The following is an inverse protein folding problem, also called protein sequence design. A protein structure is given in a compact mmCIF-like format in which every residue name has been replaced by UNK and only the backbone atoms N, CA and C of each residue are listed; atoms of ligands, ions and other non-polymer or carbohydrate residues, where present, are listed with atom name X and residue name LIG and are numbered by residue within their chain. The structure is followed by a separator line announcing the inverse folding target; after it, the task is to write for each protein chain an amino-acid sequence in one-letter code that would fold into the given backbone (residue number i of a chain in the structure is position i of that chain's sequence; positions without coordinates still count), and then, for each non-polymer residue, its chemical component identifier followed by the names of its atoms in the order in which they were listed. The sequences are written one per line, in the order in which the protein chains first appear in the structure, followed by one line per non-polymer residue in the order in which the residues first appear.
data_IF_636229996441
#
_entry.id   IF_636229996441
#
_cell.length_a   1.000
_cell.length_b   1.000
_cell.length_c   1.000
_cell.angle_alpha   90.00
_cell.angle_beta   90.00
_cell.angle_gamma   90.00
#
_symmetry.space_group_name_H-M   'P 1'
#
loop_
_entity.id
_entity.type
_entity.pdbx_description
1 polymer ?
#
# COMPACT_ATOMS: atom_id res chain seq x y z
N UNK A 1 -16.63 -8.75 34.01
CA UNK A 1 -15.72 -9.78 33.04
C UNK A 1 -15.46 -9.31 31.60
N UNK A 2 -14.42 -8.48 31.37
CA UNK A 2 -13.96 -7.80 30.61
C UNK A 2 -12.51 -8.12 29.74
N UNK A 3 -12.87 -9.57 29.02
CA UNK A 3 -11.40 -9.95 28.47
C UNK A 3 -11.69 -9.87 27.29
N UNK A 4 -11.88 -8.40 26.84
CA UNK A 4 -11.28 -8.30 25.07
C UNK A 4 -10.34 -7.09 24.83
N UNK A 5 -9.09 -6.41 25.92
CA UNK A 5 -8.65 -5.50 25.86
C UNK A 5 -7.09 -5.74 26.08
N UNK A 6 -6.89 -6.98 26.67
CA UNK A 6 -5.40 -7.23 27.19
C UNK A 6 -4.07 -7.84 26.25
N UNK A 7 -5.03 -8.37 25.84
CA UNK A 7 -4.40 -10.13 24.74
C UNK A 7 -3.51 -9.36 23.49
N UNK A 8 -3.88 -8.31 23.20
CA UNK A 8 -3.20 -7.82 21.91
C UNK A 8 -2.37 -6.21 22.07
N UNK A 9 -2.50 -5.53 23.08
CA UNK A 9 -1.37 -4.70 23.81
C UNK A 9 -0.14 -5.80 24.18
N UNK A 10 -0.09 -6.45 24.30
CA UNK A 10 1.21 -7.82 24.67
C UNK A 10 1.96 -8.57 23.20
N UNK A 11 1.27 -8.36 22.35
CA UNK A 11 1.99 -9.18 21.40
C UNK A 11 2.82 -7.81 20.79
N UNK A 12 2.48 -6.72 20.49
CA UNK A 12 3.32 -5.67 20.43
C UNK A 12 3.72 -4.96 21.32
N UNK A 13 3.81 -5.41 22.49
CA UNK A 13 4.89 -5.48 23.65
C UNK A 13 6.07 -6.21 24.14
N UNK A 14 5.85 -7.23 22.62
CA UNK A 14 7.47 -7.95 22.57
C UNK A 14 8.29 -7.70 21.62
N UNK A 15 8.62 -5.98 21.74
CA UNK A 15 10.28 -5.42 21.90
C UNK A 15 10.89 -6.12 22.73
N UNK A 16 11.81 -6.76 22.33
CA UNK A 16 12.87 -7.38 23.66
C UNK A 16 13.72 -6.22 23.61
N UNK A 17 13.33 -5.82 25.34
CA UNK A 17 13.28 -4.70 26.07
C UNK A 17 14.62 -5.09 26.65
N UNK A 18 16.41 -4.73 25.46
CA UNK A 18 17.43 -5.16 26.15
C UNK A 18 18.25 -5.14 25.11
N UNK A 19 17.19 -5.75 23.72
CA UNK A 19 18.06 -5.67 22.58
C UNK A 19 18.46 -4.43 21.96
N UNK A 20 19.14 -4.49 21.65
CA UNK A 20 19.65 -3.16 20.79
C UNK A 20 19.49 -3.49 19.45
N UNK A 21 18.45 -2.80 18.53
CA UNK A 21 18.19 -2.78 17.74
C UNK A 21 19.43 -1.76 16.92
N UNK A 22 20.10 -2.86 16.01
CA UNK A 22 21.32 -2.53 14.98
C UNK A 22 20.61 -1.57 14.23
N UNK A 23 20.77 -0.45 13.76
CA UNK A 23 20.28 1.11 13.24
C UNK A 23 21.05 0.47 11.90
N UNK A 24 20.84 -0.45 10.70
CA UNK A 24 21.53 -0.06 9.38
C UNK A 24 20.61 0.68 8.80
N UNK A 25 21.77 1.43 8.17
CA UNK A 25 21.31 2.78 7.11
C UNK A 25 21.29 2.06 5.51
N UNK A 26 20.61 2.07 4.85
CA UNK A 26 20.55 2.06 3.62
C UNK A 26 21.86 2.77 2.99
N UNK A 27 22.36 1.34 1.86
CA UNK A 27 23.37 2.49 1.17
C UNK A 27 22.91 3.39 0.74
N UNK A 28 24.22 4.54 0.25
CA UNK A 28 23.94 5.74 0.12
C UNK A 28 23.21 5.76 -1.79
N UNK A 29 23.04 6.54 -2.17
CA UNK A 29 22.24 6.48 -3.59
C UNK A 29 21.40 5.08 -3.82
N UNK A 30 21.08 4.23 -2.99
CA UNK A 30 20.38 3.22 -2.95
C UNK A 30 18.62 2.93 -2.97
N UNK A 31 17.61 3.49 -3.77
CA UNK A 31 16.42 3.82 -3.21
C UNK A 31 15.72 2.37 -3.30
N UNK A 32 16.41 1.78 -3.81
CA UNK A 32 15.78 0.23 -3.24
C UNK A 32 15.96 -0.48 -2.54
N UNK A 33 16.70 -0.20 -1.60
CA UNK A 33 16.95 -1.05 0.01
C UNK A 33 15.97 -1.28 0.36
N UNK A 34 14.63 -0.54 0.47
CA UNK A 34 13.87 -0.55 1.26
C UNK A 34 12.90 -0.87 0.62
N UNK A 35 12.44 -0.95 -0.70
CA UNK A 35 11.65 -1.81 -1.95
C UNK A 35 10.54 -2.58 -1.34
N UNK A 36 10.36 -3.81 -0.59
CA UNK A 36 9.59 -4.20 0.56
C UNK A 36 8.87 -3.00 1.70
N UNK A 37 9.58 -2.71 2.17
CA UNK A 37 8.93 -2.03 3.10
C UNK A 37 8.12 -0.42 2.45
N UNK A 38 8.47 0.32 1.23
CA UNK A 38 7.56 1.44 0.65
C UNK A 38 6.75 0.05 -0.02
N UNK A 39 6.91 -0.79 -0.18
CA UNK A 39 5.53 -1.42 -0.76
C UNK A 39 4.41 -1.99 0.26
N UNK A 40 4.64 -2.04 1.34
CA UNK A 40 3.85 -2.65 2.70
C UNK A 40 3.27 -0.67 3.26
N UNK A 41 4.27 0.45 3.12
CA UNK A 41 3.67 1.54 3.67
C UNK A 41 2.64 1.90 2.14
N UNK A 42 2.86 1.76 0.91
CA UNK A 42 2.07 2.17 0.12
C UNK A 42 0.27 1.40 -0.19
N UNK A 43 0.42 0.28 0.56
CA UNK A 43 -0.64 -1.09 0.60
C UNK A 43 -1.74 -0.67 2.37
N UNK A 44 -0.54 -0.41 2.81
CA UNK A 44 -1.50 -0.50 4.53
C UNK A 44 -1.26 1.30 4.93
N UNK A 45 -0.71 1.57 4.55
CA UNK A 45 -0.83 3.49 5.23
C UNK A 45 -1.46 3.79 3.94
N UNK A 46 -0.94 4.58 3.00
CA UNK A 46 -1.14 5.23 1.87
C UNK A 46 -2.05 5.40 1.61
N UNK A 47 -2.63 4.02 1.04
CA UNK A 47 -4.09 3.57 0.66
C UNK A 47 -5.02 3.77 1.10
N UNK A 48 -4.66 3.86 2.24
CA UNK A 48 -5.60 4.08 3.62
C UNK A 48 -6.19 5.76 4.16
N UNK A 49 -4.99 5.54 5.14
CA UNK A 49 -5.08 6.67 5.21
C UNK A 49 -4.97 8.11 4.85
N UNK A 50 -4.10 8.12 3.42
CA UNK A 50 -4.03 8.82 2.49
C UNK A 50 -2.49 9.97 2.68
N UNK A 51 -2.32 10.95 2.47
CA UNK A 51 -1.63 12.09 2.46
C UNK A 51 -1.48 12.88 3.24
N UNK A 52 -2.38 12.86 4.12
CA UNK A 52 -3.27 14.07 5.10
C UNK A 52 -2.07 14.12 6.18
N UNK A 53 -1.90 15.14 6.66
CA UNK A 53 -1.00 15.55 8.14
C UNK A 53 -1.46 15.29 9.16
N UNK A 54 -1.59 14.44 10.49
CA UNK A 54 -2.08 14.38 11.39
C UNK A 54 -0.82 14.78 12.60
N UNK A 55 -1.21 15.41 13.37
CA UNK A 55 0.24 16.28 14.75
C UNK A 55 -0.71 16.55 15.55
N UNK A 56 -2.06 15.41 15.82
CA UNK A 56 -2.78 15.62 17.07
C UNK A 56 -2.93 14.84 18.39
N UNK A 57 -2.49 14.71 19.27
CA UNK A 57 -2.60 13.66 19.92
C UNK A 57 -3.92 12.95 19.87
N UNK A 58 -5.06 13.57 19.48
CA UNK A 58 -6.54 12.49 18.82
C UNK A 58 -6.49 11.78 17.96
N UNK A 59 -5.49 12.58 17.06
CA UNK A 59 -5.34 11.59 15.30
C UNK A 59 -4.19 10.44 15.90
N UNK A 60 -2.91 10.58 16.72
CA UNK A 60 -2.74 9.69 17.25
C UNK A 60 -3.16 8.58 17.72
N UNK A 61 -4.26 8.74 18.67
CA UNK A 61 -5.31 7.96 19.01
C UNK A 61 -5.91 7.02 18.29
N UNK A 62 -6.67 7.69 17.01
CA UNK A 62 -7.37 6.80 15.97
C UNK A 62 -6.45 6.52 15.25
N UNK A 63 -5.19 7.02 14.61
CA UNK A 63 -4.47 5.95 14.07
C UNK A 63 -4.22 4.28 15.08
N UNK A 64 -3.94 4.52 16.67
CA UNK A 64 -3.42 3.59 17.02
C UNK A 64 -4.85 2.80 17.19
N UNK A 65 -6.06 3.19 17.33
CA UNK A 65 -7.61 2.47 16.95
C UNK A 65 -7.73 1.56 15.56
N UNK A 66 -7.50 2.18 15.07
CA UNK A 66 -7.36 1.89 13.39
C UNK A 66 -6.47 0.56 12.90
N UNK A 67 -5.07 0.74 13.44
CA UNK A 67 -4.47 -0.15 13.37
C UNK A 67 -4.16 -1.29 14.28
N UNK A 68 -5.31 -0.98 15.14
CA UNK A 68 -4.76 -2.80 16.01
C UNK A 68 -6.12 -3.41 15.47
N UNK A 69 -7.52 -3.03 14.98
CA UNK A 69 -8.12 -3.68 14.03
C UNK A 69 -7.81 -3.71 12.60
N UNK A 70 -7.11 -3.24 11.82
CA UNK A 70 -6.16 -3.32 10.32
C UNK A 70 -5.36 -4.63 10.41
N UNK A 71 -4.74 -4.60 11.72
CA UNK A 71 -3.68 -5.84 11.81
C UNK A 71 -4.29 -6.90 11.41
N UNK A 72 -5.60 -7.20 12.26
CA UNK A 72 -6.57 -8.68 12.50
C UNK A 72 -7.04 -9.02 11.28
N UNK A 73 -7.67 -8.05 10.56
CA UNK A 73 -8.12 -8.04 9.18
C UNK A 73 -7.19 -8.15 8.42
N UNK A 74 -5.82 -7.75 8.20
CA UNK A 74 -4.73 -8.16 7.16
C UNK A 74 -4.48 -9.65 7.21
N UNK A 75 -3.75 -9.74 8.70
CA UNK A 75 -3.29 -11.07 8.94
C UNK A 75 -3.79 -12.10 9.31
N UNK A 76 -5.83 -12.53 9.44
CA UNK A 76 -6.56 -13.12 9.75
C UNK A 76 -7.39 -13.42 8.85
N UNK A 77 -7.94 -12.29 8.01
CA UNK A 77 -9.36 -12.36 6.88
C UNK A 77 -8.85 -12.18 5.34
N UNK A 78 -7.29 -11.48 5.51
CA UNK A 78 -7.31 -10.62 3.53
C UNK A 78 -6.28 -12.09 3.44
N UNK A 79 -6.46 -12.81 2.14
CA UNK A 79 -5.74 -14.22 1.57
C UNK A 79 -4.49 -12.99 0.77
N UNK A 80 -3.17 -13.09 0.93
CA UNK A 80 -2.42 -12.91 0.06
C UNK A 80 -1.71 -13.61 -1.08
N UNK A 81 -1.01 -13.57 -2.13
CA UNK A 81 -0.52 -14.30 -3.20
C UNK A 81 1.26 -14.33 -2.86
N UNK A 82 1.91 -15.22 -2.58
CA UNK A 82 3.53 -15.05 -1.82
C UNK A 82 3.93 -15.84 -3.62
N UNK A 83 5.16 -14.90 -4.01
CA UNK A 83 5.86 -15.47 -5.21
C UNK A 83 6.91 -16.34 -4.83
N UNK A 84 6.68 -17.27 -5.55
CA UNK A 84 7.64 -19.18 -5.39
C UNK A 84 8.66 -18.87 -6.13
N UNK A 85 8.61 -18.64 -7.40
CA UNK A 85 9.86 -18.52 -8.37
C UNK A 85 9.98 -17.60 -9.35
N UNK A 86 10.96 -16.75 -10.01
CA UNK A 86 10.77 -16.38 -11.15
C UNK A 86 11.78 -16.99 -12.10
N UNK A 87 11.39 -17.04 -13.44
CA UNK A 87 12.12 -18.23 -14.55
C UNK A 87 12.13 -16.86 -15.60
N UNK A 88 12.90 -16.98 -15.73
CA UNK A 88 13.49 -15.98 -17.31
C UNK A 88 13.73 -17.26 -18.31
N UNK A 89 12.97 -17.22 -19.31
CA UNK A 89 12.87 -18.03 -20.86
C UNK A 89 12.76 -16.95 -21.74
N UNK A 90 14.54 -16.65 -22.46
CA UNK A 90 14.49 -15.75 -23.56
C UNK A 90 14.32 -14.50 -23.09
N UNK A 91 13.49 -13.10 -23.51
CA UNK A 91 13.66 -12.13 -23.37
C UNK A 91 11.82 -11.88 -22.22
N UNK A 92 11.77 -13.09 -22.13
CA UNK A 92 10.16 -13.32 -21.03
C UNK A 92 10.99 -13.28 -19.62
N UNK A 93 9.96 -13.08 -18.48
CA UNK A 93 10.14 -13.00 -17.27
C UNK A 93 9.18 -13.56 -16.43
N UNK A 94 8.88 -15.08 -16.18
CA UNK A 94 7.69 -15.71 -15.67
C UNK A 94 7.82 -15.53 -14.22
N UNK A 95 6.39 -15.07 -13.52
CA UNK A 95 6.14 -15.19 -12.37
C UNK A 95 5.27 -16.59 -11.58
N UNK A 96 5.60 -17.17 -10.92
CA UNK A 96 4.84 -18.49 -10.35
C UNK A 96 4.19 -18.28 -8.89
N UNK A 97 2.76 -17.96 -8.78
CA UNK A 97 2.55 -17.28 -7.15
C UNK A 97 2.30 -18.82 -6.54
N UNK A 98 1.96 -18.88 -5.53
CA UNK A 98 1.51 -19.89 -4.41
C UNK A 98 0.06 -19.27 -4.94
N UNK A 99 -1.34 -20.30 -3.78
CA UNK A 99 -2.57 -20.34 -3.83
C UNK A 99 -2.84 -19.23 -2.53
N UNK A 100 -3.88 -18.34 -2.99
CA UNK A 100 -4.19 -17.36 -2.27
C UNK A 100 -4.34 -18.05 -0.38
N UNK A 101 -3.53 -17.33 0.67
CA UNK A 101 -3.62 -17.84 1.88
C UNK A 101 -3.29 -16.81 2.64
N UNK A 102 -3.84 -16.29 3.96
CA UNK A 102 -3.90 -15.59 5.25
C UNK A 102 -2.53 -15.34 5.77
N UNK A 103 -1.98 -14.96 6.15
CA UNK A 103 -0.56 -14.61 6.86
C UNK A 103 -1.07 -16.08 8.08
N UNK A 104 -1.74 -15.66 8.76
CA UNK A 104 -1.96 -16.73 9.49
C UNK A 104 -2.11 -18.14 9.36
N UNK A 105 -2.92 -18.30 8.21
CA UNK A 105 -2.62 -19.56 7.51
C UNK A 105 -0.88 -20.24 7.30
N UNK A 106 -0.36 -18.83 6.70
CA UNK A 106 0.69 -19.34 6.37
C UNK A 106 1.84 -19.66 7.87
N UNK A 107 1.35 -19.22 9.17
CA UNK A 107 1.85 -19.17 10.12
C UNK A 107 1.27 -20.61 10.88
N UNK A 108 0.14 -20.93 10.75
CA UNK A 108 -0.34 -22.05 11.44
C UNK A 108 0.19 -23.49 10.72
N UNK A 109 0.40 -23.09 9.06
CA UNK A 109 1.28 -24.31 8.76
C UNK A 109 2.76 -24.32 8.71
N UNK A 110 3.30 -23.38 9.78
CA UNK A 110 4.71 -23.23 10.27
C UNK A 110 5.25 -24.02 11.02
N UNK A 111 6.53 -24.94 10.73
CA UNK A 111 6.88 -25.98 12.05
C UNK A 111 7.34 -25.28 13.45
N UNK A 112 7.92 -24.30 13.14
CA UNK A 112 8.52 -23.08 14.09
C UNK A 112 7.68 -22.26 14.76
N UNK A 113 6.52 -22.49 14.61
CA UNK A 113 5.83 -21.47 14.88
C UNK A 113 5.30 -22.53 16.34
N UNK A 114 5.00 -21.06 17.41
CA UNK A 114 4.69 -21.45 19.04
C UNK A 114 3.36 -21.83 18.80
N UNK A 115 3.33 -22.83 19.43
CA UNK A 115 1.41 -23.63 19.45
C UNK A 115 0.77 -22.88 20.39
N UNK A 116 0.81 -22.35 21.59
CA UNK A 116 -0.16 -21.23 22.04
C UNK A 116 -0.31 -20.01 21.23
N UNK A 117 1.39 -19.59 20.92
CA UNK A 117 0.41 -18.48 20.46
C UNK A 117 -0.69 -18.55 19.17
N UNK A 118 -0.22 -19.59 17.96
CA UNK A 118 -0.85 -20.26 17.08
C UNK A 118 -2.72 -20.34 17.69
N UNK A 119 -2.83 -20.95 18.93
CA UNK A 119 -3.81 -21.42 19.82
C UNK A 119 -4.86 -20.05 20.54
N UNK A 120 -3.80 -18.81 20.27
CA UNK A 120 -4.67 -17.66 20.72
C UNK A 120 -5.18 -16.86 19.50
N UNK A 121 -4.31 -17.01 18.21
CA UNK A 121 -5.29 -16.53 17.17
C UNK A 121 -6.30 -17.45 16.22
N UNK A 122 -6.08 -18.53 16.76
CA UNK A 122 -7.08 -19.35 16.19
C UNK A 122 -8.24 -18.98 17.24
N UNK A 123 -8.26 -18.47 18.50
CA UNK A 123 -9.22 -18.01 19.06
C UNK A 123 -10.00 -16.78 18.85
N UNK A 124 -8.64 -16.05 18.55
CA UNK A 124 -9.75 -14.52 17.93
C UNK A 124 -9.60 -14.92 16.58
N UNK A 125 -9.90 -15.55 15.67
CA UNK A 125 -10.60 -16.06 14.30
C UNK A 125 -11.71 -16.16 14.69
N UNK A 126 -11.72 -17.29 15.17
CA UNK A 126 -13.51 -17.77 15.62
C UNK A 126 -14.15 -16.79 16.06
N UNK A 127 -13.54 -15.96 17.08
CA UNK A 127 -14.67 -14.93 17.68
C UNK A 127 -14.77 -13.80 16.89
N UNK A 128 -14.26 -13.64 15.87
CA UNK A 128 -13.96 -12.01 15.40
C UNK A 128 -15.06 -12.47 14.10
N UNK A 129 -15.98 -11.17 13.68
CA UNK A 129 -16.44 -11.78 12.94
C UNK A 129 -15.96 -10.64 11.71
N UNK A 130 -15.52 -10.75 10.49
CA UNK A 130 -14.86 -9.93 9.74
C UNK A 130 -15.82 -8.90 8.99
N UNK A 131 -16.93 -8.98 8.96
CA UNK A 131 -17.75 -7.98 8.64
C UNK A 131 -18.17 -6.87 9.66
N UNK A 132 -18.33 -7.23 11.01
CA UNK A 132 -18.26 -6.14 11.85
C UNK A 132 -17.05 -5.39 11.90
N UNK A 133 -15.88 -6.36 12.09
CA UNK A 133 -14.47 -5.37 12.20
C UNK A 133 -14.03 -4.30 10.66
N UNK A 134 -14.83 -4.84 9.73
CA UNK A 134 -14.67 -4.11 8.36
C UNK A 134 -15.37 -3.01 8.85
N UNK A 135 -16.55 -2.73 9.45
CA UNK A 135 -17.41 -1.53 9.55
C UNK A 135 -16.72 -0.96 10.93
N UNK A 136 -15.92 -1.28 11.74
CA UNK A 136 -14.91 -0.62 12.77
C UNK A 136 -13.77 -0.05 11.71
N UNK A 137 -13.51 -0.78 11.17
CA UNK A 137 -12.38 -0.10 10.36
C UNK A 137 -12.42 1.26 9.67
N UNK A 138 -14.00 1.33 8.73
CA UNK A 138 -14.43 2.27 8.45
C UNK A 138 -14.96 3.17 9.42
N UNK A 139 -15.41 2.89 10.16
CA UNK A 139 -15.34 4.41 11.37
C UNK A 139 -14.20 5.11 11.73
N UNK A 140 -13.22 4.32 11.93
CA UNK A 140 -11.97 4.53 12.51
C UNK A 140 -11.46 5.24 11.16
N UNK A 141 -11.58 5.18 9.94
CA UNK A 141 -10.99 5.95 8.95
C UNK A 141 -11.76 7.11 8.70
N UNK A 142 -12.99 7.06 9.13
CA UNK A 142 -14.13 8.31 8.81
C UNK A 142 -12.95 9.20 10.12
N UNK A 143 -13.60 8.95 11.32
CA UNK A 143 -12.68 9.29 12.35
C UNK A 143 -12.00 10.32 12.61
N UNK A 144 -10.46 9.37 11.82
CA UNK A 144 -9.37 9.56 11.12
C UNK A 144 -8.95 10.72 10.55
N UNK A 145 -9.85 10.94 9.30
CA UNK A 145 -9.75 11.89 8.54
C UNK A 145 -10.22 13.26 8.84
N UNK A 146 -11.50 12.85 9.50
CA UNK A 146 -11.96 14.53 10.37
C UNK A 146 -11.00 14.84 11.23
N UNK A 147 -9.83 14.28 11.56
CA UNK A 147 -9.05 15.25 12.58
C UNK A 147 -7.90 15.31 11.60
N UNK A 148 -7.62 14.96 10.07
CA UNK A 148 -6.87 15.67 9.38
C UNK A 148 -6.65 16.93 9.62
N UNK A 149 -5.30 17.50 9.57
CA UNK A 149 -4.77 18.81 10.05
C UNK A 149 -4.93 19.66 8.29
N UNK A 150 -5.74 20.08 8.43
CA UNK A 150 -5.92 20.71 7.21
C UNK A 150 -5.34 22.19 7.41
N UNK A 151 -4.50 21.84 6.34
CA UNK A 151 -2.91 23.28 6.59
C UNK A 151 -4.82 24.16 6.31
N UNK A 152 -4.27 25.57 6.26
CA UNK A 152 -5.14 26.67 6.26
C UNK A 152 -3.73 26.59 5.08
N UNK A 153 -3.80 26.60 3.81
CA UNK A 153 -3.25 27.01 2.37
C UNK A 153 -3.15 28.60 2.46
N UNK A 154 -1.89 28.80 3.36
CA UNK A 154 -1.10 30.20 3.33
C UNK A 154 -1.66 30.31 1.61
N UNK A 155 -2.31 30.77 0.93
CA UNK A 155 -1.88 31.01 -0.61
C UNK A 155 -0.13 31.55 -0.98
N UNK A 156 0.12 30.50 -1.49
CA UNK A 156 1.53 30.62 -1.43
C UNK A 156 1.42 32.00 -2.48
N UNK A 157 2.43 32.96 -2.27
CA UNK A 157 2.22 34.05 -3.06
C UNK A 157 2.58 33.74 -3.98
N UNK A 158 1.75 34.20 -5.01
CA UNK A 158 1.72 33.10 -6.54
C UNK A 158 3.17 33.58 -7.06
N UNK A 159 4.02 32.54 -7.27
CA UNK A 159 5.21 32.48 -7.89
C UNK A 159 5.22 33.80 -9.24
N UNK A 160 5.81 34.71 -9.41
CA UNK A 160 6.00 35.57 -10.77
C UNK A 160 5.45 34.06 -11.82
N UNK A 161 4.74 34.55 -12.64
CA UNK A 161 4.13 34.36 -13.80
C UNK A 161 5.87 33.53 -14.49
N UNK A 162 6.00 32.77 -14.96
CA UNK A 162 7.54 32.91 -15.86
C UNK A 162 6.94 33.40 -16.73
N UNK A 163 8.25 33.92 -17.63
CA UNK A 163 7.62 34.77 -18.74
C UNK A 163 7.47 34.32 -19.64
N UNK A 164 6.44 34.01 -20.30
CA UNK A 164 5.84 33.71 -21.44
C UNK A 164 6.94 33.57 -22.10
N UNK A 165 7.58 32.36 -22.54
CA UNK A 165 8.14 32.02 -24.26
C UNK A 165 6.95 32.78 -25.03
N UNK A 166 7.36 34.01 -26.10
CA UNK A 166 7.08 34.41 -27.44
C UNK A 166 7.11 32.72 -27.93
N UNK A 167 6.09 32.59 -28.66
CA UNK A 167 5.32 31.25 -29.61
C UNK A 167 6.43 31.82 -31.16
N UNK A 168 7.30 30.94 -31.03
CA UNK A 168 7.75 30.48 -32.19
C UNK A 168 9.53 29.33 -31.99
N UNK A 169 9.03 28.56 -32.09
CA UNK A 169 10.39 27.31 -32.31
C UNK A 169 10.00 26.50 -33.36
N UNK A 170 10.72 26.39 -34.77
CA UNK A 170 10.50 25.58 -35.57
C UNK A 170 10.11 24.35 -36.01
N UNK A 171 10.73 23.71 -34.83
CA UNK A 171 11.15 22.51 -34.97
C UNK A 171 10.53 21.50 -33.78
N UNK A 172 8.95 21.24 -34.41
CA UNK A 172 8.27 19.88 -33.70
C UNK A 172 8.06 19.31 -35.03
N UNK A 173 9.15 18.46 -35.29
CA UNK A 173 8.87 17.52 -36.47
C UNK A 173 9.46 16.08 -36.61
N UNK A 174 10.43 16.06 -35.44
CA UNK A 174 11.31 14.70 -35.35
C UNK A 174 10.31 13.64 -34.49
N UNK A 175 10.12 12.77 -34.97
CA UNK A 175 8.91 11.95 -34.58
C UNK A 175 9.85 10.38 -35.23
N UNK A 176 11.30 9.73 -34.76
CA UNK A 176 11.06 8.21 -34.69
C UNK A 176 9.77 7.40 -34.61
N UNK A 177 8.85 7.33 -35.26
CA UNK A 177 8.03 6.26 -35.67
C UNK A 177 8.36 5.20 -36.00
N UNK A 178 7.99 4.37 -34.88
CA UNK A 178 7.94 2.53 -35.47
C UNK A 178 6.91 2.20 -36.67
N UNK A 179 7.28 1.81 -37.83
CA UNK A 179 6.15 1.90 -38.88
C UNK A 179 5.19 0.74 -38.42
N UNK A 180 3.64 0.81 -39.52
CA UNK A 180 3.42 -0.07 -40.33
C UNK A 180 2.59 1.12 -40.49
N UNK A 181 2.03 0.50 -42.02
CA UNK A 181 1.24 1.27 -42.91
C UNK A 181 -0.57 1.34 -42.85
N UNK A 182 -0.74 2.64 -43.13
CA UNK A 182 -2.63 2.74 -43.94
C UNK A 182 -3.71 1.76 -43.79
N UNK A 183 -4.81 1.47 -43.40
CA UNK A 183 -5.52 1.19 -44.27
C UNK A 183 -6.09 2.58 -44.49
N UNK A 184 -6.83 3.11 -45.81
CA UNK A 184 -7.77 4.03 -46.08
C UNK A 184 -9.19 3.39 -46.57
N UNK A 185 -10.16 3.50 -45.90
CA UNK A 185 -11.43 3.40 -46.87
C UNK A 185 -11.66 4.19 -47.87
N UNK A 186 -12.25 3.30 -49.51
CA UNK A 186 -12.40 4.17 -50.29
C UNK A 186 -13.54 4.81 -50.43
N UNK A 187 -13.59 5.78 -50.91
CA UNK A 187 -14.78 7.16 -51.64
C UNK A 187 -14.82 7.23 -52.79
N UNK A 188 -15.89 7.84 -53.51
CA UNK A 188 -15.76 6.71 -54.63
C UNK A 188 -16.10 7.91 -56.04
N UNK A 189 -15.82 6.84 -57.50
CA UNK A 189 -15.99 7.28 -58.76
C UNK A 189 -16.83 8.59 -58.90
N UNK A 190 -16.32 10.16 -59.52
CA UNK A 190 -16.98 10.80 -60.28
C UNK A 190 -16.11 11.13 -61.32
N UNK A 191 -16.25 10.67 -62.60
CA UNK A 191 -15.79 10.93 -64.06
C UNK A 191 -16.26 12.34 -64.62
N UNK A 192 -16.08 12.43 -66.04
CA UNK A 192 -15.67 13.14 -66.82
C UNK A 192 -14.46 14.11 -66.76
N UNK A 193 -14.14 14.31 -68.00
CA UNK A 193 -14.38 14.45 -69.13
C UNK A 193 -13.09 13.75 -70.11
#
# INVERSE_FOLDING_TARGET
MTITGEIWVTLDKQRPVGRQVQFTRSRPYKKDDNAHVEQKNWTHVRKLVGWERYDTEAARTALNALYADLRLFQNLFQPAMKLVRKVRVGSRLIRRYEAPQTPFERVRACADADPQKVAALEQVLKTTDPFALSQRIDRHLERLWALATRATRTPREAAPRPPQLRASTPWRGWTFSPRVQRQTPALPRTGRS
#
